data_IF_410062025703
#
_entry.id   IF_410062025703
#
_cell.length_a   1.000
_cell.length_b   1.000
_cell.length_c   1.000
_cell.angle_alpha   90.00
_cell.angle_beta   90.00
_cell.angle_gamma   90.00
#
_symmetry.space_group_name_H-M   'P 1'
#
loop_
_entity.id
_entity.type
_entity.pdbx_description
1 polymer ?
#
# COMPACT_ATOMS: atom_id res chain seq x y z
N UNK A 1 -13.26 9.80 6.17
CA UNK A 1 -14.69 9.02 5.95
C UNK A 1 -15.67 8.96 4.66
N UNK A 2 -14.99 10.13 3.88
CA UNK A 2 -15.40 9.63 2.75
C UNK A 2 -14.95 7.70 1.36
N UNK A 3 -13.25 7.47 1.62
CA UNK A 3 -12.88 6.68 1.79
C UNK A 3 -13.45 5.12 2.22
N UNK A 4 -14.15 5.33 3.55
CA UNK A 4 -14.52 4.33 3.97
C UNK A 4 -16.07 3.74 3.24
N UNK A 5 -16.61 5.20 3.25
CA UNK A 5 -17.99 4.94 2.38
C UNK A 5 -17.91 4.58 1.04
N UNK A 6 -17.23 4.59 0.48
CA UNK A 6 -16.75 4.13 -1.17
C UNK A 6 -16.12 2.48 -0.89
N UNK A 7 -15.40 2.22 0.53
CA UNK A 7 -15.21 0.84 0.44
C UNK A 7 -16.40 -0.01 0.32
N UNK A 8 -17.08 0.96 1.61
CA UNK A 8 -18.65 -0.14 2.33
C UNK A 8 -19.77 -0.55 0.70
N UNK A 9 -19.47 0.60 0.11
CA UNK A 9 -20.05 0.69 -1.25
C UNK A 9 -20.10 -0.08 -2.19
N UNK A 10 -18.43 -0.17 -2.47
CA UNK A 10 -17.90 -1.09 -3.14
C UNK A 10 -18.01 -2.94 -2.44
N UNK A 11 -18.15 -2.79 -1.58
CA UNK A 11 -18.08 -4.19 -0.66
C UNK A 11 -19.93 -4.68 -0.41
N UNK A 12 -20.50 -3.57 -0.50
CA UNK A 12 -22.01 -3.97 -0.83
C UNK A 12 -22.36 -4.49 -2.50
N UNK A 13 -21.95 -3.57 -3.28
CA UNK A 13 -22.28 -4.16 -4.89
C UNK A 13 -21.17 -5.39 -5.01
N UNK A 14 -20.22 -5.54 -4.61
CA UNK A 14 -19.35 -7.55 -4.72
C UNK A 14 -20.29 -8.27 -4.07
N UNK A 15 -21.22 -8.19 -3.12
CA UNK A 15 -21.96 -9.04 -2.05
C UNK A 15 -23.13 -9.15 -2.96
N UNK A 16 -23.82 -8.07 -3.73
CA UNK A 16 -25.11 -8.06 -4.51
C UNK A 16 -24.60 -9.13 -5.58
N UNK A 17 -23.51 -9.34 -6.00
CA UNK A 17 -22.67 -10.09 -7.28
C UNK A 17 -22.54 -11.11 -6.65
N UNK A 18 -22.99 -11.71 -6.00
CA UNK A 18 -22.07 -13.35 -5.83
C UNK A 18 -21.40 -13.98 -6.08
N UNK A 19 -20.19 -12.80 -6.27
CA UNK A 19 -18.76 -13.16 -6.36
C UNK A 19 -17.74 -13.41 -4.68
N UNK A 20 -17.71 -14.47 -4.59
CA UNK A 20 -17.47 -14.75 -3.04
C UNK A 20 -16.04 -14.87 -3.33
N UNK A 21 -14.98 -14.14 -4.01
CA UNK A 21 -13.92 -13.86 -4.10
C UNK A 21 -13.30 -12.87 -3.37
N UNK A 22 -12.80 -13.28 -2.35
CA UNK A 22 -11.75 -12.25 -1.70
C UNK A 22 -11.11 -11.58 -2.42
N UNK A 23 -11.83 -10.13 -2.52
CA UNK A 23 -10.79 -9.59 -3.65
C UNK A 23 -9.74 -8.39 -3.25
N UNK A 24 -8.36 -10.19 -2.47
CA UNK A 24 -7.31 -9.87 -1.54
C UNK A 24 -6.56 -9.17 -2.74
N UNK A 25 -6.57 -8.04 -2.91
CA UNK A 25 -5.61 -7.33 -4.39
C UNK A 25 -4.13 -7.63 -3.85
N UNK A 26 -3.47 -7.90 -2.98
CA UNK A 26 -2.19 -8.60 -2.52
C UNK A 26 -1.83 -9.62 -2.91
N UNK A 27 -2.67 -10.88 -2.41
CA UNK A 27 -2.76 -11.84 -3.56
C UNK A 27 -2.48 -12.28 -4.79
N UNK A 28 -3.67 -11.49 -5.37
CA UNK A 28 -3.69 -11.22 -6.77
C UNK A 28 -2.49 -10.85 -7.78
N UNK A 29 -1.87 -9.63 -6.95
CA UNK A 29 -0.83 -8.97 -7.55
C UNK A 29 0.48 -10.29 -7.11
N UNK A 30 0.30 -11.09 -5.89
CA UNK A 30 1.45 -12.37 -5.52
C UNK A 30 1.50 -13.29 -6.62
N UNK A 31 -0.05 -13.72 -7.02
CA UNK A 31 0.12 -14.72 -8.06
C UNK A 31 0.16 -14.26 -8.90
N UNK A 32 0.14 -13.42 -9.79
CA UNK A 32 0.54 -12.67 -11.09
C UNK A 32 1.18 -12.28 -11.35
N UNK A 33 2.58 -13.22 -11.67
CA UNK A 33 3.88 -13.15 -11.91
C UNK A 33 4.34 -12.36 -13.45
N UNK A 34 4.80 -11.63 -13.61
CA UNK A 34 5.22 -11.11 -14.96
C UNK A 34 4.42 -9.98 -15.14
N UNK A 35 3.39 -9.90 -14.33
CA UNK A 35 1.98 -8.66 -14.59
C UNK A 35 2.15 -7.08 -12.98
N UNK A 36 4.15 -6.96 -12.98
CA UNK A 36 4.32 -6.11 -12.08
C UNK A 36 3.70 -4.90 -12.02
N UNK A 37 3.76 -4.22 -13.41
CA UNK A 37 2.78 -2.98 -14.19
C UNK A 37 1.36 -3.14 -13.92
N UNK A 38 0.70 -3.84 -14.06
CA UNK A 38 -0.57 -4.23 -13.90
C UNK A 38 -0.96 -3.85 -12.48
N UNK A 39 -0.12 -4.72 -11.67
CA UNK A 39 -0.65 -4.28 -9.95
C UNK A 39 0.35 -3.44 -9.02
N UNK A 40 1.02 -2.61 -9.69
CA UNK A 40 2.30 -1.72 -9.58
C UNK A 40 2.89 -2.58 -8.68
N UNK A 41 3.40 -3.22 -8.67
CA UNK A 41 4.43 -4.27 -7.87
C UNK A 41 5.76 -3.70 -8.55
N UNK A 42 6.38 -3.03 -7.42
CA UNK A 42 7.77 -2.11 -7.28
C UNK A 42 9.02 -3.17 -7.01
N UNK A 43 9.03 -4.03 -6.13
CA UNK A 43 9.69 -4.95 -5.32
C UNK A 43 8.98 -6.60 -5.20
N UNK A 44 9.50 -7.78 -5.23
CA UNK A 44 9.43 -8.71 -4.84
C UNK A 44 10.10 -9.80 -4.44
N UNK A 45 10.27 -10.01 -2.94
CA UNK A 45 11.28 -11.45 -2.93
C UNK A 45 10.19 -12.93 -2.30
N UNK A 46 11.24 -13.87 -1.96
CA UNK A 46 10.44 -15.37 -1.55
C UNK A 46 9.26 -14.62 -0.20
N UNK A 47 9.82 -13.85 0.20
CA UNK A 47 8.80 -13.66 1.32
C UNK A 47 7.52 -12.41 1.19
N UNK A 48 7.60 -11.71 0.31
CA UNK A 48 6.77 -10.83 0.19
C UNK A 48 6.76 -9.81 -0.97
N UNK A 49 5.82 -8.79 -1.19
CA UNK A 49 6.05 -7.55 -1.67
C UNK A 49 6.11 -6.73 -1.28
N UNK A 50 6.25 -5.30 -2.69
CA UNK A 50 6.40 -4.24 -2.22
C UNK A 50 5.51 -3.79 -3.65
N UNK A 51 4.42 -2.69 -3.00
CA UNK A 51 3.44 -1.87 -4.37
C UNK A 51 3.24 -0.79 -4.05
N UNK A 52 2.84 0.29 -4.83
CA UNK A 52 2.22 1.21 -4.95
C UNK A 52 0.13 1.64 -4.31
N UNK A 53 0.49 1.70 -3.42
CA UNK A 53 -0.94 2.28 -3.44
C UNK A 53 -1.97 2.79 -4.64
N UNK A 54 -2.95 1.70 -4.59
CA UNK A 54 -3.52 2.46 -5.73
C UNK A 54 -4.57 4.28 -4.89
N UNK A 55 -4.44 3.97 -4.04
CA UNK A 55 -5.44 5.49 -3.49
C UNK A 55 -4.39 5.84 -2.49
N UNK A 56 -3.21 6.55 -3.09
CA UNK A 56 -2.30 7.11 -2.36
C UNK A 56 -2.55 8.31 -0.99
N UNK A 57 -1.94 8.77 -0.17
CA UNK A 57 -1.57 9.67 0.75
C UNK A 57 -0.71 10.82 0.26
N UNK A 58 0.06 10.59 -0.47
CA UNK A 58 0.73 11.27 -1.00
C UNK A 58 2.02 10.52 -2.15
N UNK A 59 2.42 11.55 -3.25
CA UNK A 59 3.42 10.89 -3.83
C UNK A 59 4.58 9.49 -3.40
N UNK A 60 4.21 8.34 -4.20
CA UNK A 60 4.63 7.34 -3.60
C UNK A 60 4.54 6.64 -2.66
N UNK A 61 3.54 6.43 -2.26
CA UNK A 61 2.37 5.33 -1.27
C UNK A 61 2.81 4.43 -1.08
N UNK A 62 3.36 3.55 -0.94
CA UNK A 62 4.14 2.09 -0.87
C UNK A 62 3.00 1.00 0.19
N UNK A 63 2.72 -0.24 -0.26
CA UNK A 63 2.09 -0.89 0.58
C UNK A 63 2.94 -2.34 0.57
N UNK A 64 3.40 -2.81 1.58
CA UNK A 64 4.27 -3.55 2.03
C UNK A 64 3.42 -5.11 2.71
N UNK A 65 3.90 -5.72 2.15
CA UNK A 65 2.78 -7.26 2.89
C UNK A 65 3.68 -8.47 2.60
N UNK A 66 3.79 -8.87 3.38
CA UNK A 66 3.90 -10.87 2.71
C UNK A 66 2.97 -11.14 2.18
N UNK A 67 3.40 -12.35 1.72
CA UNK A 67 2.91 -13.45 0.82
C UNK A 67 1.60 -13.71 1.60
N UNK A 68 2.09 -14.38 2.65
CA UNK A 68 1.15 -15.22 3.76
C UNK A 68 0.40 -13.91 3.99
N UNK A 69 -1.39 -14.30 3.73
CA UNK A 69 -2.20 -13.50 4.81
C UNK A 69 -2.38 -13.32 5.77
N UNK A 70 -2.27 -12.58 6.67
CA UNK A 70 -2.55 -13.02 8.22
C UNK A 70 -3.04 -11.23 8.54
N UNK A 71 -4.46 -11.09 9.67
CA UNK A 71 -4.77 -10.19 9.69
C UNK A 71 -4.67 -9.45 10.65
N UNK A 72 -3.28 -9.95 12.22
CA UNK A 72 -3.02 -9.15 12.69
C UNK A 72 -1.26 -9.17 12.71
N UNK A 73 -0.83 -8.56 13.26
CA UNK A 73 1.00 -8.27 13.27
C UNK A 73 1.31 -9.73 14.23
N UNK A 74 0.28 -10.32 15.58
CA UNK A 74 0.71 -11.61 16.20
C UNK A 74 0.52 -12.59 15.39
N UNK A 75 -0.66 -12.78 14.78
CA UNK A 75 -0.72 -14.02 14.07
C UNK A 75 0.79 -14.84 13.46
N UNK A 76 1.47 -13.35 12.73
CA UNK A 76 3.05 -13.64 11.90
C UNK A 76 3.81 -14.40 13.37
N UNK A 77 4.67 -15.56 13.07
CA UNK A 77 5.77 -15.61 13.91
C UNK A 77 7.03 -14.48 14.02
N UNK A 78 7.60 -14.80 14.52
CA UNK A 78 8.92 -13.60 14.89
C UNK A 78 10.03 -13.47 13.60
N UNK A 79 10.05 -14.85 13.36
CA UNK A 79 10.54 -14.77 11.47
C UNK A 79 10.14 -13.95 10.76
N UNK A 80 8.81 -14.30 10.43
CA UNK A 80 7.79 -13.25 9.21
C UNK A 80 7.79 -12.27 10.01
N UNK A 81 7.85 -11.61 11.22
CA UNK A 81 7.39 -10.00 11.05
C UNK A 81 8.90 -9.66 10.95
N UNK A 82 10.05 -10.22 11.54
CA UNK A 82 11.34 -9.96 10.99
C UNK A 82 11.74 -9.77 9.25
N UNK A 83 10.83 -10.96 8.52
CA UNK A 83 11.17 -10.57 7.05
C UNK A 83 10.04 -9.67 6.32
N UNK A 84 8.76 -8.86 7.23
CA UNK A 84 7.99 -8.08 6.90
C UNK A 84 9.16 -6.78 7.20
N UNK A 85 9.84 -6.79 8.27
CA UNK A 85 10.45 -5.37 8.41
C UNK A 85 11.37 -4.99 7.63
N UNK A 86 12.13 -6.19 7.10
CA UNK A 86 13.41 -5.97 6.15
C UNK A 86 13.05 -5.77 4.42
N UNK A 87 11.94 -5.93 4.35
CA UNK A 87 10.68 -5.47 3.58
C UNK A 87 10.33 -3.97 3.13
N UNK A 88 10.01 -3.28 4.39
CA UNK A 88 10.01 -2.24 5.16
C UNK A 88 11.14 -1.27 4.84
N UNK A 89 12.05 -1.38 5.16
CA UNK A 89 13.43 -1.12 5.37
C UNK A 89 13.53 -0.84 3.85
N UNK A 90 13.68 -2.18 2.75
CA UNK A 90 13.67 -1.88 1.00
C UNK A 90 12.73 -1.02 0.90
N UNK A 91 11.97 -0.42 1.16
CA UNK A 91 10.86 0.30 0.96
C UNK A 91 11.24 1.32 1.60
N UNK A 92 11.63 1.82 2.06
CA UNK A 92 12.31 3.26 2.74
C UNK A 92 13.45 3.74 2.01
N UNK A 93 14.23 2.79 1.71
CA UNK A 93 15.44 3.02 1.07
C UNK A 93 14.83 3.11 -0.53
N UNK A 94 14.12 2.57 -0.93
CA UNK A 94 13.56 3.08 -2.26
C UNK A 94 12.67 4.14 -2.63
N UNK A 95 12.29 4.53 -1.80
CA UNK A 95 11.38 5.86 -1.26
C UNK A 95 12.34 7.13 -1.27
N UNK A 96 13.27 6.86 -0.50
CA UNK A 96 14.37 8.21 -0.52
C UNK A 96 15.51 7.95 -1.36
N UNK A 97 15.60 7.20 -2.06
CA UNK A 97 16.58 7.37 -3.20
C UNK A 97 15.72 8.34 -4.84
N UNK A 98 14.37 6.91 -4.37
CA UNK A 98 13.40 7.38 -6.37
C UNK A 98 12.73 8.49 -5.85
N UNK A 99 12.66 9.07 -4.72
CA UNK A 99 11.79 10.66 -4.17
C UNK A 99 12.14 11.68 -3.88
N UNK A 100 13.52 11.32 -3.00
CA UNK A 100 14.16 12.44 -2.37
C UNK A 100 13.28 13.31 -1.26
N UNK A 101 12.40 12.54 -0.14
CA UNK A 101 11.50 13.60 0.46
C UNK A 101 12.15 13.86 1.40
N UNK A 102 11.14 15.16 2.24
CA UNK A 102 12.20 15.50 3.58
C UNK A 102 11.51 14.36 4.72
N UNK A 103 10.71 13.38 4.67
CA UNK A 103 10.23 12.29 5.61
C UNK A 103 9.40 11.41 4.82
N UNK A 104 10.13 10.47 6.07
CA UNK A 104 8.74 9.35 5.80
C UNK A 104 8.41 8.71 6.98
N UNK A 105 6.79 8.55 6.55
CA UNK A 105 6.31 8.07 7.99
C UNK A 105 6.07 7.03 7.55
N UNK A 106 5.98 5.53 8.72
CA UNK A 106 6.16 3.94 8.54
C UNK A 106 4.59 4.16 9.68
N UNK A 107 3.64 2.64 9.12
CA UNK A 107 2.65 2.41 9.72
C UNK A 107 2.50 1.59 9.26
N UNK A 108 1.05 0.67 9.87
CA UNK A 108 0.00 -0.29 10.11
C UNK A 108 -1.59 -0.34 10.30
N UNK A 109 -2.01 -0.01 10.01
CA UNK A 109 -3.89 -0.45 10.04
C UNK A 109 -4.06 -1.53 10.06
N UNK A 110 -4.03 -2.14 12.10
CA UNK A 110 -4.86 -3.32 12.10
C UNK A 110 -6.00 -3.27 12.60
N UNK A 111 -6.86 -4.27 11.71
CA UNK A 111 -8.41 -4.10 11.85
C UNK A 111 -9.27 -3.18 11.28
N UNK A 112 -10.74 -3.65 10.92
CA UNK A 112 -11.50 -1.88 10.17
C UNK A 112 -11.59 -0.66 11.16
N UNK A 113 -11.77 -0.64 12.67
CA UNK A 113 -11.71 0.42 13.28
C UNK A 113 -10.36 1.48 13.26
N UNK A 114 -9.14 0.95 12.88
CA UNK A 114 -8.07 1.40 12.58
C UNK A 114 -7.71 1.84 11.30
N UNK A 115 -8.42 1.93 10.68
CA UNK A 115 -8.89 1.80 8.71
C UNK A 115 -8.02 1.14 7.80
N UNK A 116 -8.31 -0.12 8.80
CA UNK A 116 -7.42 -1.36 7.17
C UNK A 116 -8.47 -1.21 6.11
N UNK A 117 -8.28 -1.36 4.82
CA UNK A 117 -8.64 -1.36 3.87
C UNK A 117 -8.76 -2.69 3.34
N UNK A 118 -7.75 -3.31 3.95
CA UNK A 118 -8.12 -4.96 3.46
C UNK A 118 -7.40 -5.90 5.00
N UNK A 119 -8.37 -5.95 5.40
CA UNK A 119 -8.43 -6.02 7.09
C UNK A 119 -7.92 -7.67 7.63
N UNK A 120 -8.40 -8.39 6.36
CA UNK A 120 -7.80 -9.89 6.40
C UNK A 120 -6.52 -10.15 5.96
N UNK A 121 -5.75 -9.04 5.48
CA UNK A 121 -4.33 -9.19 5.00
C UNK A 121 -3.40 -7.83 5.30
N UNK A 122 -2.94 -8.10 6.80
CA UNK A 122 -1.95 -6.88 7.45
C UNK A 122 -0.84 -6.45 6.20
N UNK A 123 -0.75 -5.23 6.21
CA UNK A 123 0.53 -4.58 5.80
C UNK A 123 0.87 -3.20 5.98
N UNK A 124 1.89 -2.95 5.86
CA UNK A 124 2.37 -1.59 6.07
C UNK A 124 2.30 -0.61 5.11
N UNK A 125 2.15 0.73 5.70
CA UNK A 125 2.35 1.53 5.00
C UNK A 125 3.80 2.42 4.94
N UNK A 126 4.45 2.99 3.76
CA UNK A 126 5.30 3.74 3.67
C UNK A 126 5.00 5.14 2.94
N UNK A 127 5.03 6.20 3.50
CA UNK A 127 4.44 7.66 2.74
C UNK A 127 5.38 8.24 2.74
N UNK A 128 6.26 9.10 1.73
CA UNK A 128 7.02 10.11 1.83
C UNK A 128 5.90 11.43 2.11
N UNK A 129 7.17 12.02 2.34
CA UNK A 129 6.38 13.22 3.14
C UNK A 129 7.53 14.58 2.54
N UNK A 130 6.63 15.86 2.63
CA UNK A 130 6.85 16.96 2.30
C UNK A 130 7.04 17.61 2.70
N UNK A 131 7.32 19.11 3.22
CA UNK A 131 6.99 20.51 3.91
C UNK A 131 5.48 21.44 3.16
N UNK A 132 4.02 21.34 3.75
CA UNK A 132 3.20 21.55 2.91
C UNK A 132 2.42 20.41 1.51
N UNK A 133 3.13 19.47 2.06
CA UNK A 133 2.24 18.20 1.54
C UNK A 133 0.52 18.33 1.83
N UNK A 134 0.09 18.50 3.35
CA UNK A 134 -1.40 18.73 3.58
C UNK A 134 -0.75 20.58 3.73
N UNK A 135 -2.44 20.90 3.03
CA UNK A 135 -3.11 22.64 3.02
C UNK A 135 -4.75 22.07 3.32
N UNK A 136 -4.85 23.38 3.05
CA UNK A 136 -6.47 23.64 3.27
C UNK A 136 -7.09 22.94 2.24
N UNK A 137 -6.56 22.44 0.99
CA UNK A 137 -7.83 21.97 0.33
C UNK A 137 -7.85 20.38 0.99
N UNK A 138 -7.41 19.44 1.58
CA UNK A 138 -7.64 18.29 2.18
C UNK A 138 -8.23 18.69 3.39
N UNK A 139 -8.50 20.06 4.17
CA UNK A 139 -9.37 20.25 5.34
C UNK A 139 -10.86 20.69 5.03
N UNK A 140 -11.08 21.66 3.53
CA UNK A 140 -11.90 22.51 3.45
C UNK A 140 -12.43 21.70 1.98
N UNK A 141 -11.96 21.46 1.63
CA UNK A 141 -12.24 21.03 -0.02
C UNK A 141 -12.58 18.95 0.44
N UNK A 142 -11.82 18.39 1.18
CA UNK A 142 -11.96 17.00 0.93
C UNK A 142 -11.27 16.45 -0.39
N UNK A 143 -10.27 17.12 -0.77
CA UNK A 143 -9.29 17.20 -2.02
C UNK A 143 -8.29 16.98 -1.68
N UNK A 144 -7.22 15.79 -2.37
CA UNK A 144 -6.41 15.69 -2.43
C UNK A 144 -5.39 15.61 -3.18
N UNK A 145 -4.17 16.53 -3.64
CA UNK A 145 -3.41 16.26 -4.61
C UNK A 145 -2.56 15.84 -5.08
N UNK A 146 -2.49 14.77 -5.62
CA UNK A 146 -1.19 13.46 -6.31
C UNK A 146 -0.74 14.14 -7.23
N UNK A 147 0.64 14.90 -7.26
CA UNK A 147 1.31 15.62 -8.46
C UNK A 147 1.46 14.37 -9.58
N UNK A 148 1.66 13.25 -9.44
CA UNK A 148 2.18 12.51 -10.12
C UNK A 148 1.23 11.19 -10.28
N UNK A 149 1.33 10.83 -11.58
CA UNK A 149 0.37 9.74 -11.37
C UNK A 149 1.10 8.05 -11.54
N UNK A 150 0.19 7.03 -11.11
CA UNK A 150 0.83 5.70 -10.14
C UNK A 150 1.64 5.28 -11.50
N UNK A 151 1.49 5.48 -12.23
CA UNK A 151 2.10 4.99 -13.44
C UNK A 151 3.42 5.73 -13.52
N UNK A 152 3.46 6.63 -13.39
CA UNK A 152 4.86 7.35 -13.59
C UNK A 152 5.76 7.07 -12.16
N UNK A 153 4.98 7.05 -11.06
CA UNK A 153 5.34 7.14 -9.30
C UNK A 153 5.85 5.71 -9.88
N UNK A 154 5.28 4.62 -10.39
CA UNK A 154 5.68 3.45 -10.52
C UNK A 154 7.32 3.02 -11.44
N UNK A 155 7.34 3.85 -12.61
CA UNK A 155 8.17 3.89 -13.25
C UNK A 155 9.27 4.48 -12.63
N UNK A 156 9.27 5.27 -11.76
CA UNK A 156 10.43 6.45 -10.91
C UNK A 156 11.19 4.91 -9.90
N UNK A 157 10.28 4.42 -9.29
CA UNK A 157 10.36 3.85 -7.91
C UNK A 157 10.70 2.32 -8.44
N UNK A 158 10.42 1.61 -9.69
CA UNK A 158 10.78 0.62 -10.51
C UNK A 158 12.38 0.35 -10.90
N UNK A 159 12.79 1.76 -11.27
CA UNK A 159 14.21 2.20 -12.04
C UNK A 159 15.25 2.13 -10.59
N UNK A 160 14.75 2.82 -9.61
CA UNK A 160 15.52 2.42 -8.45
C UNK A 160 15.96 1.23 -7.63
N UNK A 161 15.25 0.50 -7.91
CA UNK A 161 15.25 -1.35 -7.84
C UNK A 161 17.14 -1.41 -8.03
N UNK A 162 17.73 -1.59 -6.99
CA UNK A 162 19.02 -2.33 -7.15
C UNK A 162 19.01 -4.06 -7.35
#
# INVERSE_FOLDING_TARGET
MAYLRELEANEADVRASGLTKTNNFVIAAWNDLGNEQAHHVVFRNEHGLIMLNRYPYSNGHLLIALADPRPALMDYSAQQRAQLWELVDIGVDLVERALHPQGVNVGLNQGRAAGAGLPEHLHVHVVARWGGDTNFMATIGSVRVVPDSLEQSWKILRSAVR
#
